data_IF_314897748748
#
_entry.id   IF_314897748748
#
_cell.length_a   1.000
_cell.length_b   1.000
_cell.length_c   1.000
_cell.angle_alpha   90.00
_cell.angle_beta   90.00
_cell.angle_gamma   90.00
#
_symmetry.space_group_name_H-M   'P 1'
#
loop_
_entity.id
_entity.type
_entity.pdbx_description
1 polymer ?
#
# COMPACT_ATOMS: atom_id res chain seq x y z
N UNK A 1 11.09 -7.04 24.08
CA UNK A 1 11.19 -5.65 23.98
C UNK A 1 11.04 -5.06 23.14
N UNK A 2 11.10 -5.94 21.36
CA UNK A 2 10.38 -5.58 20.23
C UNK A 2 9.45 -6.48 19.94
N UNK A 3 8.96 -7.08 20.81
CA UNK A 3 7.68 -7.86 19.83
C UNK A 3 6.48 -6.63 20.06
N UNK A 4 6.28 -5.82 20.54
CA UNK A 4 5.45 -4.23 20.54
C UNK A 4 5.45 -4.00 19.26
N UNK A 5 6.70 -3.58 18.72
CA UNK A 5 6.84 -2.72 17.22
C UNK A 5 6.44 -3.68 16.59
N UNK A 6 7.22 -4.83 16.35
CA UNK A 6 6.57 -6.33 15.55
C UNK A 6 5.41 -6.71 15.53
N UNK A 7 4.16 -6.45 16.67
CA UNK A 7 2.47 -6.65 16.84
C UNK A 7 2.11 -5.36 16.15
N UNK A 8 2.50 -4.00 16.70
CA UNK A 8 1.95 -2.56 16.41
C UNK A 8 2.06 -2.83 14.15
N UNK A 9 3.53 -3.04 13.57
CA UNK A 9 3.54 -3.55 12.38
C UNK A 9 2.80 -4.15 11.82
N UNK A 10 2.50 -5.25 12.25
CA UNK A 10 1.77 -6.47 11.97
C UNK A 10 0.29 -6.16 11.70
N UNK A 11 -0.23 -5.11 13.43
CA UNK A 11 -1.83 -4.93 13.15
C UNK A 11 -1.72 -3.77 11.85
N UNK A 12 -1.03 -2.99 11.73
CA UNK A 12 -1.13 -1.43 10.97
C UNK A 12 -1.22 -2.15 9.48
N UNK A 13 -0.23 -3.46 9.24
CA UNK A 13 -0.32 -4.13 7.66
C UNK A 13 -1.50 -4.93 7.59
N UNK A 14 -2.26 -5.17 8.59
CA UNK A 14 -3.24 -6.22 8.88
C UNK A 14 -4.73 -5.27 8.58
N UNK A 15 -4.57 -3.99 8.82
CA UNK A 15 -5.98 -2.75 8.88
C UNK A 15 -5.52 -2.71 7.44
N UNK A 16 -4.79 -2.15 6.63
CA UNK A 16 -4.08 -1.25 5.86
C UNK A 16 -4.57 -2.63 4.38
N UNK A 17 -4.42 -3.77 4.67
CA UNK A 17 -4.90 -5.06 4.23
C UNK A 17 -6.23 -5.13 3.64
N UNK A 18 -7.10 -4.71 4.75
CA UNK A 18 -8.63 -5.13 4.94
C UNK A 18 -9.01 -3.87 4.11
N UNK A 19 -8.76 -2.96 4.10
CA UNK A 19 -9.04 -1.54 3.57
C UNK A 19 -8.96 -1.79 2.17
N UNK A 20 -7.66 -2.23 1.74
CA UNK A 20 -7.80 -2.35 0.22
C UNK A 20 -8.26 -3.49 -0.07
N UNK A 21 -8.23 -4.75 0.22
CA UNK A 21 -8.97 -6.08 0.00
C UNK A 21 -10.36 -5.25 -0.46
N UNK A 22 -10.96 -4.46 0.73
CA UNK A 22 -12.45 -4.04 0.69
C UNK A 22 -12.87 -2.84 -0.77
N UNK A 23 -11.72 -1.98 -0.88
CA UNK A 23 -11.68 -1.28 -2.40
C UNK A 23 -11.42 -2.03 -3.31
N UNK A 24 -10.69 -2.74 -3.56
CA UNK A 24 -10.79 -4.04 -5.20
C UNK A 24 -12.07 -4.41 -4.83
N UNK A 25 -12.72 -5.55 -3.83
CA UNK A 25 -13.85 -6.25 -3.75
C UNK A 25 -15.05 -5.30 -3.88
N UNK A 26 -15.00 -3.82 -3.88
CA UNK A 26 -15.81 -2.76 -4.10
C UNK A 26 -16.06 -2.46 -5.58
N UNK A 27 -14.74 -2.14 -6.05
CA UNK A 27 -14.14 -2.26 -7.91
C UNK A 27 -14.71 -3.67 -8.70
N UNK A 28 -14.62 -4.81 -8.34
CA UNK A 28 -15.19 -6.04 -8.78
C UNK A 28 -16.81 -6.03 -8.48
N UNK A 29 -17.33 -5.13 -7.42
CA UNK A 29 -18.36 -5.53 -7.46
C UNK A 29 -19.75 -4.16 -8.52
N UNK A 30 -18.99 -2.97 -8.30
CA UNK A 30 -19.21 -2.26 -9.86
C UNK A 30 -18.79 -2.77 -11.05
N UNK A 31 -17.56 -3.65 -11.54
CA UNK A 31 -17.15 -4.32 -13.06
C UNK A 31 -18.81 -4.95 -13.26
N UNK A 32 -19.47 -6.22 -12.28
CA UNK A 32 -20.11 -6.53 -12.28
C UNK A 32 -21.54 -6.77 -12.61
N UNK A 33 -21.63 -5.14 -11.83
CA UNK A 33 -23.21 -4.31 -12.14
C UNK A 33 -23.42 -4.40 -13.56
N UNK A 34 -21.86 -3.35 -14.17
CA UNK A 34 -21.85 -2.98 -15.53
C UNK A 34 -22.00 -4.23 -16.32
N UNK A 35 -21.65 -5.51 -16.15
CA UNK A 35 -22.00 -6.57 -16.96
C UNK A 35 -23.04 -7.00 -17.28
N UNK A 36 -23.64 -7.34 -15.49
CA UNK A 36 -25.60 -7.31 -15.63
C UNK A 36 -25.95 -6.73 -16.74
N UNK A 37 -25.61 -5.04 -16.49
CA UNK A 37 -26.64 -3.98 -17.18
C UNK A 37 -26.58 -4.39 -18.09
N UNK A 38 -25.07 -4.78 -19.05
CA UNK A 38 -24.62 -5.22 -20.27
C UNK A 38 -25.97 -6.44 -20.92
N UNK A 39 -25.47 -7.35 -19.69
CA UNK A 39 -26.35 -8.58 -20.59
C UNK A 39 -27.69 -8.60 -20.50
N UNK A 40 -28.51 -7.79 -19.41
CA UNK A 40 -29.64 -7.21 -19.98
C UNK A 40 -29.91 -6.23 -21.25
N UNK A 41 -29.59 -5.75 -21.09
CA UNK A 41 -29.37 -4.54 -22.44
C UNK A 41 -29.32 -5.54 -23.64
N UNK A 42 -28.44 -6.66 -23.77
CA UNK A 42 -28.22 -7.82 -24.88
C UNK A 42 -29.66 -8.32 -25.29
N UNK A 43 -30.63 -8.77 -24.05
CA UNK A 43 -31.80 -9.38 -24.36
C UNK A 43 -32.84 -8.71 -24.57
N UNK A 44 -32.74 -7.08 -23.95
CA UNK A 44 -33.91 -6.34 -24.14
C UNK A 44 -33.31 -6.23 -26.28
N UNK A 45 -32.42 -6.02 -26.56
CA UNK A 45 -31.83 -5.87 -28.09
C UNK A 45 -32.52 -6.99 -28.97
N UNK A 46 -32.51 -8.04 -28.40
CA UNK A 46 -32.57 -9.52 -29.07
C UNK A 46 -34.52 -9.50 -29.52
N UNK A 47 -34.86 -8.91 -28.12
CA UNK A 47 -36.60 -8.91 -28.45
C UNK A 47 -37.03 -7.37 -28.91
N UNK A 48 -36.13 -6.71 -29.49
CA UNK A 48 -36.38 -5.42 -30.58
C UNK A 48 -36.80 -4.19 -29.47
N UNK A 49 -36.96 -4.67 -28.09
CA UNK A 49 -37.29 -3.40 -27.34
C UNK A 49 -36.33 -2.26 -27.55
N UNK A 50 -34.77 -2.30 -27.52
CA UNK A 50 -34.16 -1.08 -27.97
C UNK A 50 -33.41 -1.34 -29.27
N UNK A 51 -33.03 -0.40 -30.15
CA UNK A 51 -32.28 -0.09 -30.83
C UNK A 51 -30.82 -0.19 -31.26
N UNK A 52 -30.24 -1.07 -31.94
CA UNK A 52 -29.26 -1.59 -32.11
C UNK A 52 -28.05 -0.42 -32.03
N UNK A 53 -28.07 0.73 -32.21
CA UNK A 53 -27.41 1.80 -32.27
C UNK A 53 -27.26 2.62 -30.52
N UNK A 54 -28.54 2.02 -30.14
CA UNK A 54 -28.65 2.24 -28.50
C UNK A 54 -27.78 1.56 -27.74
N UNK A 55 -27.65 0.15 -28.08
CA UNK A 55 -26.82 -0.90 -27.37
C UNK A 55 -25.72 -0.31 -27.45
N UNK A 56 -25.06 -0.27 -28.85
CA UNK A 56 -23.72 -0.25 -28.96
C UNK A 56 -22.97 1.00 -28.15
N UNK A 57 -23.64 2.22 -28.53
CA UNK A 57 -23.33 3.39 -27.80
C UNK A 57 -23.48 2.86 -26.19
N UNK A 58 -24.10 2.64 -25.20
CA UNK A 58 -24.04 2.08 -24.00
C UNK A 58 -23.33 1.13 -23.73
N UNK A 59 -23.10 -0.18 -24.62
CA UNK A 59 -22.30 -0.88 -24.54
C UNK A 59 -20.80 -0.60 -24.40
N UNK A 60 -20.20 0.08 -25.11
CA UNK A 60 -18.91 1.30 -25.40
C UNK A 60 -18.39 1.39 -24.26
N UNK A 61 -19.54 2.42 -24.12
CA UNK A 61 -19.46 3.37 -22.39
C UNK A 61 -19.29 2.29 -21.26
N UNK A 62 -20.10 1.38 -20.69
CA UNK A 62 -20.17 0.37 -19.88
C UNK A 62 -18.75 -0.15 -19.52
N UNK A 63 -18.26 -0.66 -20.89
CA UNK A 63 -17.21 -1.84 -21.22
C UNK A 63 -15.96 -0.96 -21.19
N UNK A 64 -15.97 0.38 -21.34
CA UNK A 64 -14.57 1.30 -20.91
C UNK A 64 -14.52 1.34 -19.37
N UNK A 65 -16.35 2.08 -18.80
CA UNK A 65 -15.89 1.82 -17.24
C UNK A 65 -15.47 0.85 -16.30
N UNK A 66 -15.90 -0.98 -17.42
CA UNK A 66 -14.99 -2.12 -16.78
C UNK A 66 -13.81 -2.41 -16.64
N UNK A 67 -13.32 -1.69 -18.02
CA UNK A 67 -11.99 -1.44 -17.73
C UNK A 67 -11.21 -0.75 -17.25
N UNK A 68 -11.67 0.60 -16.55
CA UNK A 68 -11.23 1.49 -15.82
C UNK A 68 -11.06 0.75 -14.17
N UNK A 69 -12.48 0.38 -13.86
CA UNK A 69 -12.38 -0.59 -12.75
C UNK A 69 -11.21 -1.65 -12.41
N UNK A 70 -11.18 -2.70 -13.93
CA UNK A 70 -9.88 -3.51 -13.94
C UNK A 70 -7.94 -2.42 -14.05
N UNK A 71 -8.32 -1.98 -14.45
CA UNK A 71 -6.82 -0.99 -14.34
C UNK A 71 -6.71 -0.69 -12.99
N UNK A 72 -7.93 0.31 -12.26
CA UNK A 72 -7.52 0.15 -10.81
C UNK A 72 -7.39 -0.84 -9.70
N UNK A 73 -7.96 -2.31 -10.04
CA UNK A 73 -7.62 -3.44 -9.03
C UNK A 73 -6.25 -3.67 -9.37
N UNK A 74 -5.84 -2.99 -10.90
CA UNK A 74 -4.00 -3.83 -11.20
C UNK A 74 -3.59 -2.94 -10.78
N UNK A 75 -3.75 -1.95 -10.21
CA UNK A 75 -3.11 -0.97 -9.58
C UNK A 75 -2.62 -0.99 -7.91
N UNK A 76 -4.33 -1.98 -7.42
CA UNK A 76 -4.10 -1.66 -6.22
C UNK A 76 -3.04 -3.28 -5.45
N UNK A 77 -3.16 -4.17 -6.82
CA UNK A 77 -2.36 -5.20 -6.83
C UNK A 77 -1.13 -5.34 -6.91
N UNK A 78 -0.43 -4.72 -8.06
CA UNK A 78 0.69 -4.27 -7.80
C UNK A 78 1.41 -3.35 -6.85
N UNK A 79 0.54 -2.43 -5.90
CA UNK A 79 1.05 -1.61 -4.73
C UNK A 79 1.71 -2.89 -3.73
N UNK A 80 0.79 -4.05 -3.56
CA UNK A 80 0.53 -4.61 -2.73
C UNK A 80 2.19 -5.90 -2.81
N UNK A 81 2.41 -6.37 -4.27
CA UNK A 81 3.27 -6.88 -4.44
C UNK A 81 4.69 -6.00 -3.99
N UNK A 82 4.50 -4.76 -4.57
CA UNK A 82 6.29 -3.76 -4.36
C UNK A 82 6.01 -3.70 -2.52
N UNK A 83 4.64 -3.23 -2.07
CA UNK A 83 4.65 -3.46 -0.57
C UNK A 83 5.68 -4.73 0.32
N UNK A 84 5.10 -5.80 -0.28
CA UNK A 84 5.37 -6.99 0.28
C UNK A 84 7.00 -7.09 0.52
N UNK A 85 7.39 -6.56 -1.02
CA UNK A 85 8.82 -7.16 -1.41
C UNK A 85 9.91 -6.27 -0.25
N UNK A 86 9.43 -4.99 -0.67
CA UNK A 86 10.13 -4.27 0.73
C UNK A 86 10.20 -4.23 1.83
N UNK A 87 8.98 -4.78 2.46
CA UNK A 87 8.66 -4.95 4.01
C UNK A 87 9.80 -6.54 4.27
N UNK A 88 9.99 -7.59 3.44
CA UNK A 88 10.84 -8.42 3.67
C UNK A 88 11.88 -7.94 3.69
N UNK A 89 12.24 -6.93 3.05
CA UNK A 89 13.90 -7.07 2.77
C UNK A 89 14.39 -5.96 4.02
N UNK A 90 13.71 -5.06 4.75
CA UNK A 90 13.36 -4.27 5.79
C UNK A 90 13.51 -5.46 7.28
N UNK A 91 12.77 -6.43 7.08
CA UNK A 91 12.42 -7.38 8.25
C UNK A 91 14.26 -7.87 8.21
N UNK A 92 14.54 -8.81 6.86
CA UNK A 92 15.83 -9.19 6.86
C UNK A 92 16.76 -7.84 7.37
N UNK A 93 16.62 -6.85 6.82
CA UNK A 93 17.89 -6.11 7.10
C UNK A 93 18.06 -6.13 8.41
N UNK A 94 16.59 -5.30 9.13
CA UNK A 94 16.30 -5.45 10.93
C UNK A 94 17.01 -6.71 10.98
N UNK A 95 16.50 -8.18 10.76
CA UNK A 95 17.31 -9.30 11.40
C UNK A 95 18.75 -9.53 11.43
N UNK A 96 19.08 -8.96 10.30
CA UNK A 96 20.74 -9.16 9.89
C UNK A 96 21.66 -8.00 10.90
N UNK A 97 21.08 -6.80 10.89
CA UNK A 97 21.83 -6.03 12.22
C UNK A 97 21.57 -6.39 13.43
N UNK A 98 20.24 -6.63 13.82
CA UNK A 98 20.48 -7.31 15.43
C UNK A 98 21.70 -9.05 15.25
N UNK A 99 21.48 -9.29 14.63
CA UNK A 99 22.47 -11.11 14.39
C UNK A 99 23.99 -10.38 14.18
N UNK A 100 24.30 -9.46 13.67
CA UNK A 100 25.50 -8.57 13.69
C UNK A 100 26.19 -8.11 14.76
N UNK A 101 24.96 -7.66 15.56
CA UNK A 101 24.88 -7.06 16.79
C UNK A 101 25.55 -8.11 17.68
N UNK A 102 24.68 -8.57 18.13
CA UNK A 102 24.52 -9.81 18.82
C UNK A 102 26.38 -10.40 18.95
N UNK A 103 26.87 -10.84 17.75
CA UNK A 103 28.17 -11.32 17.50
C UNK A 103 28.89 -10.52 17.81
N UNK A 104 29.46 -8.62 17.97
CA UNK A 104 30.16 -8.10 17.96
C UNK A 104 30.66 -8.12 19.22
N UNK A 105 31.77 -7.86 19.65
CA UNK A 105 32.78 -7.98 21.12
C UNK A 105 32.16 -6.88 21.88
N UNK A 106 32.13 -6.21 22.91
CA UNK A 106 31.68 -5.68 23.91
C UNK A 106 32.05 -4.42 23.21
N UNK A 107 33.46 -4.07 23.29
CA UNK A 107 34.22 -2.84 22.88
C UNK A 107 32.89 -2.47 21.38
N UNK A 108 32.76 -3.21 20.52
CA UNK A 108 32.49 -2.65 19.68
C UNK A 108 31.01 -2.31 19.62
N UNK A 109 30.03 -2.98 20.60
CA UNK A 109 28.74 -2.51 20.92
C UNK A 109 28.56 -1.42 21.72
N UNK A 110 29.50 -1.38 22.74
CA UNK A 110 29.42 0.32 23.25
C UNK A 110 30.07 1.08 22.28
N UNK A 111 30.77 1.24 20.96
CA UNK A 111 30.75 2.09 20.01
C UNK A 111 29.98 2.47 19.15
N UNK A 112 28.59 1.23 19.04
CA UNK A 112 27.73 1.96 18.24
C UNK A 112 26.75 2.25 18.72
N UNK A 113 26.70 2.03 19.91
CA UNK A 113 25.45 2.14 21.04
C UNK A 113 25.86 3.85 21.39
N UNK A 114 27.04 4.13 21.26
CA UNK A 114 27.73 5.93 21.63
C UNK A 114 27.47 6.81 20.37
N UNK A 115 27.86 5.92 18.98
CA UNK A 115 27.34 6.56 17.72
C UNK A 115 25.84 6.59 17.49
N UNK A 116 25.11 5.99 17.98
CA UNK A 116 23.14 6.04 17.34
C UNK A 116 23.19 7.59 19.02
N UNK A 117 23.53 6.83 19.95
CA UNK A 117 22.89 8.15 20.59
C UNK A 117 23.85 9.23 20.38
N UNK A 118 24.85 9.56 20.06
CA UNK A 118 25.18 11.03 19.19
C UNK A 118 24.97 11.13 18.27
N UNK A 119 24.23 10.48 16.96
CA UNK A 119 23.41 11.04 16.65
C UNK A 119 22.09 11.31 16.72
N UNK A 120 21.25 10.96 17.30
CA UNK A 120 20.11 11.26 18.65
C UNK A 120 20.39 12.66 19.44
N UNK A 121 21.27 12.63 20.23
CA UNK A 121 21.65 13.70 20.74
C UNK A 121 22.13 15.05 19.92
N UNK A 122 22.27 14.70 18.37
CA UNK A 122 22.67 15.44 17.58
C UNK A 122 21.25 16.08 16.41
N UNK A 123 20.50 15.05 16.79
CA UNK A 123 19.02 15.59 15.76
C UNK A 123 18.19 16.58 16.63
N UNK A 124 18.21 16.03 18.06
CA UNK A 124 17.65 17.51 19.03
C UNK A 124 18.13 18.87 18.96
N UNK A 125 19.66 19.05 18.92
CA UNK A 125 19.64 20.59 18.43
C UNK A 125 19.99 20.91 17.11
N UNK A 126 19.05 20.02 16.18
CA UNK A 126 18.62 21.07 15.33
C UNK A 126 17.26 21.89 14.91
N UNK A 127 16.46 21.81 16.39
CA UNK A 127 15.12 22.18 16.50
C UNK A 127 15.19 23.89 17.43
N UNK A 128 16.80 24.20 17.71
CA UNK A 128 16.75 25.35 18.02
C UNK A 128 18.33 25.94 18.36
N UNK A 129 18.27 26.86 17.33
CA UNK A 129 19.49 27.65 17.51
C UNK A 129 19.27 28.57 16.41
N UNK A 130 18.39 29.61 16.61
CA UNK A 130 17.99 30.59 15.91
C UNK A 130 17.52 31.57 17.23
N UNK A 131 18.87 31.99 18.04
CA UNK A 131 18.44 33.04 18.91
C UNK A 131 20.46 33.06 19.35
N UNK A 132 20.56 34.69 19.65
CA UNK A 132 22.17 34.96 20.30
C UNK A 132 23.64 34.53 19.55
N UNK A 133 24.16 35.57 19.10
CA UNK A 133 24.97 36.26 19.51
C UNK A 133 25.56 37.16 18.34
N UNK A 134 26.21 37.88 18.47
CA UNK A 134 26.78 39.75 17.30
C UNK A 134 25.07 40.42 17.04
N UNK A 135 25.37 41.44 17.90
CA UNK A 135 26.32 42.22 18.38
C UNK A 135 25.58 42.75 19.71
#
# INVERSE_FOLDING_TARGET
>A
MLDWVRQALHASHADERREREEAISRLWAEHDRLQCRIDTMYIDKLDGTIGGEFYDRMARQWREEQARCLRDIERHQAAEQAYMGEGVRILELASNVQSLFERQPAREKRRLLNFVLSKLRMGERKGGCLFLATV
#
